data_IF_782439887412
#
_entry.id   IF_782439887412
#
_cell.length_a   1.000
_cell.length_b   1.000
_cell.length_c   1.000
_cell.angle_alpha   90.00
_cell.angle_beta   90.00
_cell.angle_gamma   90.00
#
_symmetry.space_group_name_H-M   'P 1'
#
loop_
_entity.id
_entity.type
_entity.pdbx_description
1 polymer ?
#
# COMPACT_ATOMS: atom_id res chain seq x y z
N UNK A 1 14.59 28.33 -12.63
CA UNK A 1 15.32 27.23 -13.71
C UNK A 1 15.97 27.80 -14.78
N UNK A 2 16.76 27.61 -15.17
CA UNK A 2 18.08 27.87 -16.16
C UNK A 2 17.74 26.67 -17.71
N UNK A 3 17.35 27.37 -18.47
CA UNK A 3 17.67 26.74 -19.88
C UNK A 3 18.50 26.80 -20.71
N UNK A 4 19.73 26.14 -20.79
CA UNK A 4 21.01 26.07 -21.81
C UNK A 4 20.24 25.84 -22.90
N UNK A 5 20.80 26.31 -24.00
CA UNK A 5 20.65 26.08 -25.34
C UNK A 5 21.59 25.60 -26.02
N UNK A 6 21.72 24.29 -26.74
CA UNK A 6 22.69 23.93 -27.65
C UNK A 6 22.46 23.54 -28.81
N UNK A 7 23.48 24.67 -29.72
CA UNK A 7 23.34 24.69 -31.14
C UNK A 7 23.28 23.21 -32.14
N UNK A 8 23.56 22.01 -31.88
CA UNK A 8 23.45 21.03 -32.28
C UNK A 8 23.38 19.65 -31.63
N UNK A 9 22.80 20.21 -30.31
CA UNK A 9 22.31 19.03 -29.35
C UNK A 9 21.11 18.09 -29.20
N UNK A 10 20.77 17.05 -29.27
CA UNK A 10 19.35 16.59 -28.83
C UNK A 10 19.08 16.88 -27.22
N UNK A 11 17.50 17.01 -27.21
CA UNK A 11 17.54 17.37 -25.70
C UNK A 11 17.79 16.18 -25.01
N UNK A 12 18.42 16.04 -23.79
CA UNK A 12 18.45 15.96 -22.64
C UNK A 12 18.99 16.32 -21.49
N UNK A 13 18.74 15.27 -20.38
CA UNK A 13 19.18 16.11 -18.96
C UNK A 13 20.88 15.40 -18.60
N UNK A 14 21.33 16.47 -18.21
CA UNK A 14 22.64 16.56 -18.03
C UNK A 14 22.81 16.32 -16.20
N UNK A 15 23.75 15.75 -16.24
CA UNK A 15 24.07 14.85 -14.60
C UNK A 15 23.55 16.02 -13.48
N UNK A 16 23.96 16.80 -13.73
CA UNK A 16 23.92 18.19 -12.82
C UNK A 16 22.36 18.78 -13.00
N UNK A 17 21.93 18.13 -13.48
CA UNK A 17 20.69 18.56 -13.64
C UNK A 17 19.66 19.38 -14.28
N UNK A 18 20.90 19.96 -15.10
CA UNK A 18 20.43 20.89 -16.14
C UNK A 18 20.00 20.05 -17.46
N UNK A 19 18.48 20.85 -17.90
CA UNK A 19 17.62 20.58 -18.79
C UNK A 19 18.24 21.10 -19.95
N UNK A 20 18.73 20.44 -21.06
CA UNK A 20 19.21 20.52 -22.38
C UNK A 20 18.39 20.39 -23.05
N UNK A 21 17.64 21.56 -24.39
CA UNK A 21 16.59 21.94 -24.49
C UNK A 21 17.07 22.54 -26.15
N UNK A 22 16.48 21.67 -27.51
CA UNK A 22 16.72 22.39 -28.82
C UNK A 22 16.27 23.84 -28.92
N UNK A 23 16.80 24.34 -29.48
CA UNK A 23 16.77 26.00 -29.84
C UNK A 23 15.54 26.21 -30.64
N UNK A 24 15.03 25.04 -31.86
CA UNK A 24 13.85 25.70 -32.61
C UNK A 24 12.94 23.86 -32.35
N UNK A 25 11.66 25.18 -32.08
CA UNK A 25 10.37 24.11 -31.94
C UNK A 25 10.46 23.05 -30.49
N UNK A 26 10.66 23.53 -29.88
CA UNK A 26 11.08 23.18 -28.15
C UNK A 26 9.64 22.65 -27.69
N UNK A 27 8.16 22.39 -28.40
CA UNK A 27 7.45 22.50 -27.44
C UNK A 27 6.61 21.37 -26.88
N UNK A 28 7.22 20.54 -27.70
CA UNK A 28 7.19 18.99 -27.29
C UNK A 28 8.36 18.41 -26.88
N UNK A 29 9.42 18.92 -26.00
CA UNK A 29 10.20 18.49 -25.41
C UNK A 29 10.01 19.09 -23.61
N UNK A 30 9.11 20.53 -23.56
CA UNK A 30 8.59 21.15 -22.85
C UNK A 30 7.45 20.30 -22.30
N UNK A 31 6.78 19.99 -23.12
CA UNK A 31 5.54 18.67 -22.71
C UNK A 31 5.88 17.74 -22.11
N UNK A 32 7.07 17.21 -22.97
CA UNK A 32 6.94 15.54 -21.99
C UNK A 32 8.02 15.82 -20.88
N UNK A 33 8.81 17.06 -20.70
CA UNK A 33 8.94 17.68 -19.29
C UNK A 33 7.88 17.71 -17.79
N UNK A 34 6.98 18.44 -18.59
CA UNK A 34 6.23 18.92 -17.91
C UNK A 34 5.53 17.30 -17.40
N UNK A 35 4.91 16.65 -18.10
CA UNK A 35 4.38 15.60 -17.38
C UNK A 35 5.24 14.79 -17.10
N UNK A 36 6.18 14.31 -17.74
CA UNK A 36 7.25 13.20 -16.64
C UNK A 36 7.47 13.89 -15.08
N UNK A 37 7.38 15.75 -15.10
CA UNK A 37 7.65 16.22 -13.60
C UNK A 37 6.04 15.84 -13.07
N UNK A 38 4.88 16.47 -13.86
CA UNK A 38 3.42 15.82 -13.26
C UNK A 38 3.81 14.54 -12.77
N UNK A 39 3.77 13.69 -13.11
CA UNK A 39 3.78 12.40 -12.68
C UNK A 39 4.57 12.44 -11.34
N UNK A 40 5.61 12.93 -11.25
CA UNK A 40 6.83 12.70 -9.85
C UNK A 40 5.86 13.27 -8.91
N UNK A 41 5.67 14.47 -9.39
CA UNK A 41 4.38 14.97 -7.87
C UNK A 41 3.13 14.43 -7.48
N UNK A 42 2.51 13.92 -8.50
CA UNK A 42 1.25 13.18 -8.37
C UNK A 42 1.69 11.65 -7.41
N UNK A 43 3.15 11.27 -7.82
CA UNK A 43 3.76 10.24 -7.11
C UNK A 43 3.87 10.36 -5.52
N UNK A 44 4.28 11.17 -5.06
CA UNK A 44 4.89 12.20 -4.01
C UNK A 44 3.37 12.17 -3.20
N UNK A 45 2.39 13.04 -3.89
CA UNK A 45 0.90 12.78 -3.14
C UNK A 45 0.37 11.47 -2.39
N UNK A 46 0.97 10.37 -3.15
CA UNK A 46 0.34 8.97 -3.12
C UNK A 46 1.08 8.35 -1.57
N UNK A 47 2.74 8.78 -1.92
CA UNK A 47 3.51 8.83 -1.24
C UNK A 47 2.92 9.21 0.44
N UNK A 48 2.84 10.09 0.36
CA UNK A 48 2.52 11.10 1.73
C UNK A 48 1.08 10.84 2.09
N UNK A 49 0.42 9.80 1.14
CA UNK A 49 -1.06 9.42 1.94
C UNK A 49 -1.10 8.04 2.05
N UNK A 50 -0.03 7.37 1.93
CA UNK A 50 0.88 5.85 2.48
C UNK A 50 1.29 6.60 3.57
N UNK A 51 2.22 6.99 3.72
CA UNK A 51 2.86 7.74 4.82
C UNK A 51 1.69 8.15 5.76
N UNK A 52 0.77 9.04 5.33
CA UNK A 52 -0.18 8.87 6.67
C UNK A 52 -1.12 8.04 7.25
N UNK A 53 -1.28 6.97 6.24
CA UNK A 53 -1.92 5.73 6.79
C UNK A 53 -1.18 5.06 7.50
N UNK A 54 0.12 4.83 7.32
CA UNK A 54 1.13 3.78 8.43
C UNK A 54 1.36 4.78 9.51
N UNK A 55 1.22 6.45 9.86
CA UNK A 55 0.67 6.77 10.77
C UNK A 55 -0.30 6.25 12.23
N UNK A 56 -1.37 5.91 11.13
CA UNK A 56 -2.63 5.60 11.87
C UNK A 56 -2.53 4.05 12.62
N UNK A 57 -1.06 3.24 12.08
CA UNK A 57 -1.36 1.87 12.18
C UNK A 57 0.08 1.68 13.04
N UNK A 58 0.71 2.63 13.24
CA UNK A 58 2.12 2.68 13.85
C UNK A 58 2.40 1.89 15.56
N UNK A 59 0.82 2.61 16.23
CA UNK A 59 0.32 2.21 17.82
C UNK A 59 0.83 0.80 17.63
N UNK A 60 -0.05 0.16 16.82
CA UNK A 60 -0.49 -1.62 16.40
C UNK A 60 0.82 -2.23 17.00
N UNK A 61 2.02 -1.61 16.08
CA UNK A 61 2.92 -2.31 15.75
C UNK A 61 3.82 -2.20 17.00
N UNK A 62 3.66 -0.89 17.61
CA UNK A 62 4.55 -0.80 18.98
C UNK A 62 3.50 -1.79 20.49
N UNK A 63 2.30 -1.97 20.12
CA UNK A 63 1.89 -3.18 20.64
C UNK A 63 2.22 -4.36 20.83
N UNK A 64 2.12 -4.85 19.65
CA UNK A 64 2.34 -6.01 19.17
C UNK A 64 4.15 -6.05 19.84
N UNK A 65 5.11 -5.48 19.57
CA UNK A 65 6.69 -5.14 20.03
C UNK A 65 6.73 -5.37 21.88
N UNK A 66 5.83 -4.70 22.06
CA UNK A 66 5.53 -4.91 23.84
C UNK A 66 4.96 -6.07 24.45
N UNK A 67 4.25 -6.72 23.42
CA UNK A 67 3.47 -7.96 24.04
C UNK A 67 2.19 -7.32 24.49
N UNK A 68 1.67 -6.09 24.13
CA UNK A 68 0.29 -5.07 24.68
C UNK A 68 -0.79 -5.57 24.21
N UNK A 69 -2.10 -6.32 25.16
CA UNK A 69 -3.19 -6.09 24.66
C UNK A 69 -3.28 -5.03 23.31
N UNK A 70 -3.71 -5.85 21.92
CA UNK A 70 -3.69 -4.36 20.86
C UNK A 70 -5.26 -3.71 20.90
N UNK A 71 -5.13 -2.72 21.13
CA UNK A 71 -6.74 -1.94 21.28
C UNK A 71 -7.10 -1.31 20.12
N UNK A 72 -7.29 -2.51 18.99
CA UNK A 72 -8.35 -2.36 17.86
C UNK A 72 -9.77 -3.72 18.11
N UNK A 73 -10.48 -2.99 17.92
CA UNK A 73 -11.92 -4.01 17.42
C UNK A 73 -11.82 -4.48 16.23
N UNK A 74 -12.95 -5.42 15.67
CA UNK A 74 -12.60 -6.67 14.52
C UNK A 74 -13.05 -5.31 13.68
N UNK A 75 -14.05 -5.01 13.77
CA UNK A 75 -14.73 -3.72 12.98
C UNK A 75 -13.43 -2.77 12.33
N UNK A 76 -12.87 -2.12 13.60
CA UNK A 76 -11.78 -1.01 13.21
C UNK A 76 -10.29 -2.02 12.37
N UNK A 77 -10.30 -2.77 12.74
CA UNK A 77 -9.52 -3.79 11.61
C UNK A 77 -9.89 -4.18 10.59
N UNK A 78 -11.11 -3.75 10.08
CA UNK A 78 -11.54 -3.90 8.69
C UNK A 78 -12.11 -2.68 8.15
N UNK A 79 -12.16 -1.92 9.09
CA UNK A 79 -12.37 -0.60 8.31
C UNK A 79 -10.94 -0.09 7.67
N UNK A 80 -9.63 -0.24 8.59
CA UNK A 80 -7.99 -0.53 8.45
C UNK A 80 -7.87 -0.89 7.09
N UNK A 81 -8.20 -2.25 6.90
CA UNK A 81 -8.14 -2.88 5.52
C UNK A 81 -8.94 -2.29 4.45
N UNK A 82 -9.96 -1.83 4.64
CA UNK A 82 -10.72 -0.92 3.30
C UNK A 82 -10.20 0.42 3.00
N UNK A 83 -9.57 1.19 4.22
CA UNK A 83 -8.98 2.49 3.94
C UNK A 83 -7.38 1.78 3.21
N UNK A 84 -6.93 0.89 3.69
CA UNK A 84 -5.65 0.72 2.52
C UNK A 84 -5.89 0.20 1.19
N UNK A 85 -6.88 -1.02 1.23
CA UNK A 85 -7.49 -1.59 0.19
C UNK A 85 -8.01 -0.15 -1.00
N UNK A 86 -8.75 0.79 -0.70
CA UNK A 86 -9.04 2.30 -1.61
C UNK A 86 -7.54 2.82 -1.93
N UNK A 87 -6.46 2.68 -1.27
CA UNK A 87 -5.33 3.33 -1.62
C UNK A 87 -4.59 3.17 -2.68
N UNK A 88 -4.02 1.31 -1.75
CA UNK A 88 -3.97 -0.07 -2.97
C UNK A 88 -4.55 0.68 -4.42
N UNK A 89 -6.21 0.43 -4.58
CA UNK A 89 -6.58 0.52 -6.00
C UNK A 89 -6.33 1.47 -6.43
N UNK A 90 -6.48 3.47 -5.79
CA UNK A 90 -6.16 4.29 -6.40
C UNK A 90 -4.92 4.48 -6.88
N UNK A 91 -3.60 3.63 -6.25
CA UNK A 91 -2.35 3.77 -7.10
C UNK A 91 -2.05 2.70 -8.46
N UNK A 92 -2.94 1.37 -7.65
CA UNK A 92 -2.60 0.65 -8.95
C UNK A 92 -3.80 1.45 -10.17
N UNK A 93 -4.91 1.52 -10.10
CA UNK A 93 -5.46 2.38 -11.43
C UNK A 93 -4.36 3.26 -12.13
N UNK A 94 -3.90 4.16 -11.10
CA UNK A 94 -2.73 4.69 -12.18
C UNK A 94 -1.42 4.08 -12.09
N UNK A 95 -1.31 3.02 -11.86
CA UNK A 95 0.15 2.71 -12.45
C UNK A 95 0.30 2.02 -13.57
N UNK A 96 -1.04 1.77 -14.62
CA UNK A 96 -1.37 2.09 -16.19
C UNK A 96 -0.66 3.28 -16.65
N UNK A 97 -0.69 4.30 -15.76
CA UNK A 97 -0.07 5.70 -16.08
C UNK A 97 1.28 5.87 -15.78
N UNK A 98 2.18 5.20 -14.77
CA UNK A 98 3.21 4.79 -14.75
C UNK A 98 4.01 4.34 -16.72
N UNK A 99 3.55 3.43 -16.79
CA UNK A 99 4.13 3.13 -18.11
C UNK A 99 4.28 3.91 -18.85
N UNK A 100 5.11 4.26 -20.22
CA UNK A 100 5.47 5.11 -21.21
C UNK A 100 3.90 5.43 -21.90
N UNK A 101 3.54 6.39 -21.83
CA UNK A 101 2.11 6.61 -22.43
C UNK A 101 2.93 6.65 -24.27
N UNK A 102 1.03 6.02 -24.77
CA UNK A 102 1.18 5.94 -25.87
C UNK A 102 1.40 6.82 -27.16
N UNK A 103 1.36 7.94 -26.87
CA UNK A 103 1.67 9.23 -27.19
C UNK A 103 3.21 9.43 -27.83
N UNK A 104 4.18 8.74 -26.79
CA UNK A 104 5.83 8.37 -27.25
C UNK A 104 6.07 7.44 -28.07
N UNK A 105 4.98 6.18 -28.34
CA UNK A 105 5.28 5.14 -29.17
C UNK A 105 5.88 5.63 -30.64
N UNK A 106 5.48 6.73 -30.83
CA UNK A 106 5.60 6.43 -32.46
C UNK A 106 6.96 7.73 -32.61
N UNK A 107 7.30 8.40 -31.26
CA UNK A 107 8.08 9.07 -31.31
C UNK A 107 9.59 8.94 -30.70
N UNK A 108 10.44 8.01 -30.97
CA UNK A 108 11.80 7.56 -30.49
C UNK A 108 12.20 8.76 -29.67
N UNK A 109 12.43 9.92 -29.97
CA UNK A 109 13.21 11.31 -29.13
C UNK A 109 12.40 11.66 -28.15
N UNK A 110 11.22 11.34 -28.27
CA UNK A 110 10.54 12.09 -27.25
C UNK A 110 9.98 11.10 -26.08
N UNK A 111 10.75 9.54 -26.64
CA UNK A 111 10.71 8.86 -25.57
C UNK A 111 11.60 8.31 -24.73
N UNK A 112 12.85 8.44 -25.80
CA UNK A 112 14.11 8.50 -24.72
C UNK A 112 14.23 9.45 -23.72
N UNK A 113 13.96 10.70 -23.97
CA UNK A 113 13.56 12.17 -23.07
C UNK A 113 12.71 12.07 -22.02
N UNK A 114 11.51 11.56 -22.45
CA UNK A 114 10.85 10.77 -21.18
C UNK A 114 10.95 10.25 -20.21
N UNK A 115 11.86 8.59 -21.17
CA UNK A 115 12.39 7.83 -19.93
C UNK A 115 13.59 8.33 -18.82
N UNK A 116 14.37 9.29 -19.83
CA UNK A 116 15.82 9.79 -18.92
C UNK A 116 14.97 10.64 -17.97
N UNK A 117 13.89 11.33 -17.96
CA UNK A 117 13.12 11.79 -17.42
C UNK A 117 12.40 11.33 -16.11
N UNK A 118 11.71 10.07 -16.26
CA UNK A 118 11.57 9.19 -15.05
C UNK A 118 12.26 8.45 -14.65
N UNK A 119 13.57 8.07 -15.19
CA UNK A 119 14.90 7.47 -14.42
C UNK A 119 15.47 9.06 -13.59
N UNK A 120 15.65 9.98 -13.60
CA UNK A 120 16.19 11.30 -13.11
C UNK A 120 15.37 11.61 -12.04
N UNK A 121 13.48 11.40 -11.94
CA UNK A 121 12.99 11.22 -10.51
C UNK A 121 12.69 10.37 -9.71
N UNK A 122 13.40 9.01 -10.71
CA UNK A 122 13.16 7.55 -9.89
C UNK A 122 11.85 7.05 -9.53
N UNK A 123 11.06 7.78 -10.62
CA UNK A 123 9.71 7.21 -10.44
C UNK A 123 9.99 5.55 -10.41
N UNK A 124 10.44 4.67 -11.15
CA UNK A 124 10.24 2.91 -10.82
C UNK A 124 10.89 2.96 -9.42
N UNK A 125 11.81 3.22 -9.24
CA UNK A 125 12.40 2.74 -8.00
C UNK A 125 11.15 3.42 -6.75
N UNK A 126 10.62 4.55 -6.84
CA UNK A 126 9.97 5.28 -5.77
C UNK A 126 8.32 4.33 -5.63
N UNK A 127 8.12 4.10 -6.59
CA UNK A 127 6.88 2.77 -6.94
C UNK A 127 7.17 1.77 -6.53
N UNK A 128 8.23 0.78 -6.46
CA UNK A 128 8.48 -0.17 -6.54
C UNK A 128 8.85 -0.17 -4.67
N UNK A 129 9.39 1.03 -4.05
CA UNK A 129 9.22 1.49 -2.50
C UNK A 129 7.59 1.26 -1.65
N UNK A 130 6.91 1.96 -2.65
CA UNK A 130 5.47 2.00 -2.50
C UNK A 130 4.55 1.00 -2.19
N UNK A 131 4.85 0.09 -3.26
CA UNK A 131 4.43 -1.09 -3.34
C UNK A 131 5.12 -2.24 -1.90
N UNK A 132 5.97 -1.81 -1.81
CA UNK A 132 6.48 -3.04 -0.76
C UNK A 132 5.80 -2.32 0.23
N UNK A 133 6.02 -0.91 0.81
CA UNK A 133 4.89 -0.21 2.11
C UNK A 133 3.56 -1.12 1.62
N UNK A 134 2.79 -1.14 0.81
CA UNK A 134 1.49 -1.59 0.64
C UNK A 134 1.58 -2.87 1.53
N UNK A 135 2.41 -3.65 0.77
CA UNK A 135 2.42 -4.92 0.73
C UNK A 135 2.92 -5.37 2.49
N UNK A 136 3.46 -4.77 3.54
CA UNK A 136 4.35 -5.00 4.52
C UNK A 136 2.30 -4.41 5.31
N UNK A 137 2.33 -3.30 4.96
CA UNK A 137 0.50 -3.41 5.80
C UNK A 137 -0.65 -4.20 5.29
N UNK A 138 -0.83 -4.48 4.44
CA UNK A 138 -1.40 -5.82 4.41
C UNK A 138 -1.37 -6.62 5.04
N UNK A 139 0.20 -7.56 4.73
CA UNK A 139 0.78 -8.37 6.21
C UNK A 139 0.27 -7.68 7.33
N UNK A 140 0.34 -6.53 7.94
CA UNK A 140 0.16 -6.28 9.22
C UNK A 140 -1.18 -6.66 9.60
N UNK A 141 -2.46 -6.36 8.70
CA UNK A 141 -3.75 -5.98 8.92
C UNK A 141 -4.40 -7.56 8.74
N UNK A 142 -3.83 -8.33 8.13
CA UNK A 142 -4.03 -9.86 7.86
C UNK A 142 -3.85 -10.16 9.40
N UNK A 143 -2.45 -10.38 9.68
CA UNK A 143 -1.67 -10.71 11.00
C UNK A 143 -2.83 -9.85 11.92
N UNK A 144 -3.11 -8.73 12.02
CA UNK A 144 -4.37 -8.71 13.19
C UNK A 144 -5.72 -9.27 13.02
N UNK A 145 -6.51 -9.08 11.45
CA UNK A 145 -7.49 -10.05 11.51
C UNK A 145 -7.49 -11.41 12.30
N UNK A 146 -6.52 -12.18 12.03
CA UNK A 146 -6.21 -13.84 12.30
C UNK A 146 -6.24 -13.64 13.48
N UNK A 147 -5.45 -12.55 14.46
CA UNK A 147 -5.31 -12.70 15.90
C UNK A 147 -6.87 -12.33 16.34
N UNK A 148 -7.66 -11.28 15.82
CA UNK A 148 -8.97 -11.67 16.26
C UNK A 148 -10.02 -12.15 16.27
N UNK A 149 -9.89 -13.47 15.15
CA UNK A 149 -10.67 -14.27 14.55
C UNK A 149 -10.74 -15.38 16.00
N UNK A 150 -9.50 -15.61 16.04
CA UNK A 150 -9.21 -16.74 16.94
C UNK A 150 -10.07 -16.84 18.24
N UNK A 151 -10.86 -15.52 19.03
CA UNK A 151 -12.09 -15.44 19.89
C UNK A 151 -13.18 -16.48 19.76
N UNK A 152 -13.45 -16.48 18.58
CA UNK A 152 -14.99 -16.99 18.03
C UNK A 152 -14.47 -18.04 18.30
N UNK A 153 -13.44 -18.85 17.84
CA UNK A 153 -12.99 -20.66 17.65
C UNK A 153 -13.45 -21.27 19.26
N UNK A 154 -12.84 -20.68 20.12
CA UNK A 154 -12.26 -20.53 21.79
C UNK A 154 -13.82 -20.36 22.69
N UNK A 155 -14.74 -19.39 22.32
CA UNK A 155 -15.83 -19.16 22.27
C UNK A 155 -16.78 -20.14 22.36
N UNK A 156 -17.38 -21.08 21.03
CA UNK A 156 -17.79 -21.87 20.74
C UNK A 156 -17.21 -23.51 21.56
N UNK A 157 -15.95 -23.45 21.09
CA UNK A 157 -15.19 -24.61 22.41
C UNK A 157 -15.70 -24.79 23.83
N UNK A 158 -15.93 -23.72 24.76
CA UNK A 158 -16.15 -23.56 25.60
C UNK A 158 -18.00 -23.39 25.84
N UNK A 159 -18.43 -23.25 25.13
CA UNK A 159 -19.98 -23.31 24.70
C UNK A 159 -20.31 -25.27 24.72
N UNK A 160 -19.49 -26.05 23.80
CA UNK A 160 -20.00 -27.12 23.75
C UNK A 160 -19.56 -27.87 25.39
N UNK A 161 -18.16 -27.49 25.76
CA UNK A 161 -17.98 -28.04 27.18
C UNK A 161 -18.66 -27.97 28.16
N UNK A 162 -19.55 -27.09 28.62
CA UNK A 162 -20.32 -26.63 29.32
C UNK A 162 -21.69 -27.42 28.86
N UNK A 163 -21.80 -27.62 27.68
CA UNK A 163 -23.53 -28.48 27.59
C UNK A 163 -23.19 -29.68 27.56
N UNK A 164 -21.68 -30.43 27.86
CA UNK A 164 -21.35 -32.17 28.13
C UNK A 164 -21.40 -31.83 29.74
N UNK A 165 -20.87 -30.99 30.17
CA UNK A 165 -20.98 -30.85 31.87
C UNK A 165 -22.17 -31.41 32.30
N UNK A 166 -22.87 -30.40 31.80
CA UNK A 166 -24.53 -30.26 32.23
C UNK A 166 -24.80 -32.06 31.99
N UNK A 167 -24.95 -32.24 31.00
CA UNK A 167 -25.37 -33.46 30.43
C UNK A 167 -24.74 -35.05 31.66
N UNK A 168 -23.57 -34.60 31.62
CA UNK A 168 -22.69 -35.71 33.16
C UNK A 168 -23.28 -35.33 33.92
N UNK A 169 -23.64 -33.99 34.82
CA UNK A 169 -24.33 -33.35 35.70
C UNK A 169 -25.39 -34.13 35.98
N UNK A 170 -26.72 -34.68 34.80
CA UNK A 170 -27.55 -34.72 35.16
C UNK A 170 -28.04 -36.28 34.96
N UNK A 171 -26.78 -37.33 34.06
CA UNK A 171 -26.59 -38.69 34.19
C UNK A 171 -26.25 -39.12 35.89
N UNK A 172 -25.29 -38.05 36.35
CA UNK A 172 -25.40 -38.58 37.81
C UNK A 172 -25.94 -38.34 38.91
N UNK A 173 -26.65 -37.30 38.59
CA UNK A 173 -28.42 -37.22 39.57
C UNK A 173 -29.42 -38.29 39.34
N UNK A 174 -29.47 -38.47 38.04
CA UNK A 174 -30.26 -39.81 37.99
C UNK A 174 -29.63 -41.07 38.37
N UNK A 175 -28.54 -41.00 38.44
CA UNK A 175 -27.92 -42.67 38.59
C UNK A 175 -27.32 -42.49 40.41
N UNK A 176 -27.65 -41.44 41.08
CA UNK A 176 -27.33 -41.39 42.80
C UNK A 176 -29.05 -41.49 43.05
N UNK A 177 -29.69 -40.71 42.02
CA UNK A 177 -31.57 -41.26 42.84
C UNK A 177 -31.76 -43.03 42.41
N UNK A 178 -31.19 -43.39 41.64
CA UNK A 178 -31.99 -44.91 41.15
C UNK A 178 -30.83 -45.40 42.28
N UNK A 179 -29.59 -45.51 42.65
CA UNK A 179 -29.18 -46.31 43.50
C UNK A 179 -29.26 -45.98 44.82
N UNK A 180 -29.93 -44.70 45.41
CA UNK A 180 -30.71 -44.46 46.50
C UNK A 180 -31.98 -45.09 47.34
N UNK A 181 -32.59 -45.48 46.12
CA UNK A 181 -33.94 -46.20 46.44
C UNK A 181 -33.77 -47.59 46.04
#
# INVERSE_FOLDING_TARGET
MNYKYLEQGKAAISPIGEIIISPLDNLLEKYTFSNAMALSVKLGIWEASLEKYIDTIEFVTEDLKNGNKIKMSQEEVLRKHGELFALRHMINLSSDLLDTPDFYWERDQLEVLYSQICTYFSISRRTKVINEKINHCVELIELLRSHLSDKHHVRLEWMIILLIMVEVCFEIIHYVDRFVH
#
